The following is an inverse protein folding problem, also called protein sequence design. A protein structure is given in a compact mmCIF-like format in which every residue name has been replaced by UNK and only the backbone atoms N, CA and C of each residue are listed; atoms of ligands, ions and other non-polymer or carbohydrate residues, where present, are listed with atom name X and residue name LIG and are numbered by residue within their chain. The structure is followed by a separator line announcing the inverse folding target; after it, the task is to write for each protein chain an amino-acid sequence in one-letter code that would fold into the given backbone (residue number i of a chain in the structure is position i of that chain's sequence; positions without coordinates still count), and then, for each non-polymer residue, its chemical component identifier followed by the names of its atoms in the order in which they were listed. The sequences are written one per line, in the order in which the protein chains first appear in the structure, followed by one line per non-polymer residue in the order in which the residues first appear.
data_IF_874710236453
#
_entry.id   IF_874710236453
#
_cell.length_a   1.000
_cell.length_b   1.000
_cell.length_c   1.000
_cell.angle_alpha   90.00
_cell.angle_beta   90.00
_cell.angle_gamma   90.00
#
_symmetry.space_group_name_H-M   'P 1'
#
loop_
_entity.id
_entity.type
_entity.pdbx_description
1 polymer ?
#
# COMPACT_ATOMS: atom_id res chain seq x y z
N UNK A 1 -3.49 20.56 5.39
CA UNK A 1 -3.83 19.85 5.53
C UNK A 1 -3.55 19.62 5.41
N UNK A 2 -3.11 19.24 5.09
CA UNK A 2 -2.75 18.36 4.77
C UNK A 2 -2.28 18.23 4.67
N UNK A 3 -2.22 17.62 4.66
CA UNK A 3 -2.06 16.83 5.24
C UNK A 3 -1.71 16.34 5.53
N UNK A 4 -2.53 16.12 5.78
CA UNK A 4 -3.03 14.91 5.66
C UNK A 4 -2.77 13.67 5.50
N UNK A 5 -2.86 13.76 4.90
CA UNK A 5 -2.09 12.93 3.69
C UNK A 5 -0.99 12.75 4.70
N UNK A 6 -0.24 13.40 5.13
CA UNK A 6 0.68 12.99 6.25
C UNK A 6 0.52 12.55 7.85
N UNK A 7 -0.71 12.24 7.92
CA UNK A 7 -1.49 11.08 8.41
C UNK A 7 -1.29 9.55 8.47
N UNK A 8 -0.09 9.12 7.67
CA UNK A 8 -0.13 7.92 7.10
C UNK A 8 0.71 7.12 8.81
N UNK A 9 0.03 6.43 9.42
CA UNK A 9 0.52 5.63 10.69
C UNK A 9 0.87 4.26 10.42
N UNK A 10 2.13 3.89 10.96
CA UNK A 10 2.93 2.75 11.15
C UNK A 10 1.63 1.84 11.36
N UNK A 11 2.05 0.12 10.42
CA UNK A 11 1.08 -0.52 10.58
C UNK A 11 -0.17 -0.46 9.96
N UNK A 12 -0.51 0.25 9.83
CA UNK A 12 -1.90 0.71 9.31
C UNK A 12 -2.05 0.23 7.84
N UNK A 13 -3.03 -0.15 6.91
CA UNK A 13 -2.89 -0.44 5.58
C UNK A 13 -3.73 0.26 4.99
N UNK A 14 -3.24 0.97 3.61
CA UNK A 14 -3.64 1.98 2.85
C UNK A 14 -3.93 1.78 1.69
N UNK A 15 -4.70 2.32 0.66
CA UNK A 15 -4.77 2.13 -0.37
C UNK A 15 -4.34 3.23 -1.28
N UNK A 16 -3.63 2.79 -2.15
CA UNK A 16 -2.89 4.01 -3.36
C UNK A 16 -3.43 3.55 -5.09
N UNK A 17 -3.96 5.04 -5.40
CA UNK A 17 -4.34 4.92 -6.56
C UNK A 17 -3.40 5.75 -7.59
N UNK A 18 -2.64 4.94 -8.40
CA UNK A 18 -1.46 5.66 -9.40
C UNK A 18 -2.39 6.45 -10.58
N UNK A 19 -3.43 5.72 -10.71
CA UNK A 19 -3.86 5.65 -12.06
C UNK A 19 -3.42 4.66 -13.24
N UNK A 20 -3.89 4.60 -14.61
CA UNK A 20 -3.22 4.02 -15.80
C UNK A 20 -3.40 2.79 -15.38
N UNK A 21 -4.42 2.20 -14.44
CA UNK A 21 -4.73 0.51 -14.19
C UNK A 21 -3.97 0.36 -12.92
N UNK A 22 -3.39 0.68 -12.02
CA UNK A 22 -1.95 0.63 -11.24
C UNK A 22 -2.84 1.55 -9.54
N UNK A 23 -2.27 0.43 -8.61
CA UNK A 23 -3.47 0.53 -7.60
C UNK A 23 -2.46 -0.58 -6.63
N UNK A 24 -2.24 0.33 -5.18
CA UNK A 24 -1.65 -0.47 -4.18
C UNK A 24 -2.13 -0.79 -2.90
N UNK A 25 -2.79 -1.85 -2.38
CA UNK A 25 -2.85 -2.39 -0.87
C UNK A 25 -1.62 -2.37 -0.38
N UNK A 26 -1.26 -1.40 0.85
CA UNK A 26 0.48 -1.64 1.85
C UNK A 26 -0.21 -1.37 2.88
N UNK A 27 0.24 -1.79 3.89
CA UNK A 27 0.96 -2.24 5.22
C UNK A 27 2.00 -1.13 5.35
N UNK A 28 1.77 0.25 5.75
CA UNK A 28 2.34 0.95 5.85
C UNK A 28 3.69 1.32 6.87
N UNK A 29 4.65 1.70 6.55
CA UNK A 29 6.28 1.32 7.06
C UNK A 29 6.34 2.67 7.64
N UNK A 30 7.26 3.75 6.60
CA UNK A 30 7.39 4.98 7.26
C UNK A 30 7.38 5.47 5.57
N UNK A 31 8.00 6.88 5.43
CA UNK A 31 8.28 7.69 4.05
C UNK A 31 9.51 8.46 3.93
N UNK A 32 9.94 8.39 2.97
CA UNK A 32 11.54 9.26 2.99
C UNK A 32 11.09 10.09 1.78
N UNK A 33 11.65 10.85 1.19
CA UNK A 33 11.75 12.60 0.62
C UNK A 33 10.69 11.71 -0.89
N UNK A 34 11.29 10.43 -1.09
CA UNK A 34 10.50 9.96 -2.65
C UNK A 34 9.31 9.26 -2.33
N UNK A 35 9.36 8.72 -1.66
CA UNK A 35 9.07 6.83 -1.59
C UNK A 35 7.63 6.59 -0.10
N UNK A 36 6.84 6.18 -0.42
CA UNK A 36 6.23 5.90 0.67
C UNK A 36 6.92 3.87 0.95
N UNK A 37 7.29 3.20 1.77
CA UNK A 37 7.86 2.37 2.69
C UNK A 37 6.28 1.69 2.97
N UNK A 38 6.33 0.31 2.90
CA UNK A 38 5.89 -0.55 3.47
C UNK A 38 6.35 -2.08 3.71
N UNK A 39 5.90 -2.69 5.26
CA UNK A 39 6.04 -3.74 5.72
C UNK A 39 5.99 -4.91 4.26
N UNK A 40 5.07 -4.49 3.70
CA UNK A 40 4.76 -5.47 2.24
C UNK A 40 3.34 -4.87 1.65
N UNK A 41 2.54 -5.47 0.50
CA UNK A 41 1.93 -4.79 -0.13
C UNK A 41 1.15 -5.86 -1.37
N UNK A 42 0.34 -5.19 -2.05
CA UNK A 42 -0.03 -5.89 -3.17
C UNK A 42 -0.48 -4.88 -3.99
N UNK A 43 0.00 -5.51 -5.41
CA UNK A 43 0.11 -4.25 -6.55
C UNK A 43 -0.73 -4.85 -7.39
N UNK A 44 -1.70 -4.36 -7.74
CA UNK A 44 -2.56 -4.43 -8.80
C UNK A 44 -2.01 -3.42 -10.01
N UNK A 45 -1.68 -4.57 -11.30
CA UNK A 45 -1.52 -3.74 -12.51
C UNK A 45 -2.01 -4.33 -14.12
N UNK A 46 -3.35 -3.49 -14.48
CA UNK A 46 -3.65 -4.43 -15.17
C UNK A 46 -5.09 -5.48 -15.52
N UNK A 47 -5.18 -5.86 -13.49
CA UNK A 47 -5.77 -6.47 -13.46
C UNK A 47 -4.67 -7.84 -12.88
N UNK A 48 -3.48 -7.61 -13.14
CA UNK A 48 -3.04 -8.73 -12.49
C UNK A 48 -2.55 -8.50 -10.74
N UNK A 49 -2.46 -9.25 -9.82
CA UNK A 49 -1.95 -9.29 -8.44
C UNK A 49 -0.80 -9.79 -8.49
N UNK A 50 -0.10 -9.24 -7.46
CA UNK A 50 1.38 -9.39 -7.08
C UNK A 50 1.72 -9.24 -5.59
N UNK A 51 2.14 -10.03 -5.05
CA UNK A 51 2.08 -9.60 -3.35
C UNK A 51 3.72 -9.87 -3.22
N UNK A 52 3.82 -8.37 -2.48
CA UNK A 52 5.40 -8.35 -2.46
C UNK A 52 5.64 -8.12 -0.95
N UNK A 53 7.16 -8.44 -0.23
CA UNK A 53 6.83 -8.34 1.30
C UNK A 53 8.30 -7.91 1.48
N UNK A 54 8.76 -7.18 2.16
CA UNK A 54 9.90 -6.81 3.15
C UNK A 54 10.79 -5.76 2.65
N UNK A 55 10.33 -4.91 3.11
CA UNK A 55 11.54 -3.61 2.43
C UNK A 55 10.63 -2.44 0.73
N UNK A 56 9.70 -3.20 0.54
CA UNK A 56 8.80 -2.39 -0.91
C UNK A 56 8.54 -1.69 -0.50
N UNK A 57 8.69 -0.38 -1.25
CA UNK A 57 8.61 0.39 -1.27
C UNK A 57 7.92 0.95 -2.71
N UNK A 58 6.92 2.53 -2.79
CA UNK A 58 5.99 2.60 -4.22
C UNK A 58 6.37 4.35 -4.13
N UNK A 59 6.63 4.52 -5.35
CA UNK A 59 7.14 6.58 -5.54
C UNK A 59 5.73 6.91 -4.93
N UNK A 60 6.29 8.41 -4.43
CA UNK A 60 4.93 8.98 -3.84
C UNK A 60 4.78 9.92 -5.24
N UNK A 61 5.55 9.62 -6.06
CA UNK A 61 5.15 10.62 -7.61
C UNK A 61 4.10 9.96 -8.25
N UNK A 62 3.16 10.39 -8.61
CA UNK A 62 2.27 9.82 -9.76
C UNK A 62 0.43 9.09 -8.95
N UNK A 63 0.85 9.07 -7.41
CA UNK A 63 -0.10 8.81 -6.74
C UNK A 63 -1.65 9.97 -6.92
N UNK A 64 -2.34 9.24 -7.46
CA UNK A 64 -4.12 10.03 -7.63
C UNK A 64 -4.80 10.42 -6.12
N UNK A 65 -4.80 8.95 -5.68
CA UNK A 65 -5.69 8.86 -4.70
C UNK A 65 -4.76 7.81 -3.29
N UNK A 66 -4.70 8.62 -1.97
CA UNK A 66 -4.18 7.57 -1.34
C UNK A 66 -5.39 8.18 0.00
N UNK A 67 -6.07 6.53 0.58
CA UNK A 67 -6.64 6.41 1.57
C UNK A 67 -6.79 5.16 2.33
N UNK A 68 -7.27 5.50 3.64
CA UNK A 68 -6.96 4.24 4.51
C UNK A 68 -8.38 2.95 3.66
N UNK A 69 -7.35 1.52 3.62
CA UNK A 69 -7.80 0.46 2.90
C UNK A 69 -9.72 0.12 3.46
N UNK A 70 -10.56 -0.36 2.82
CA UNK A 70 -11.79 -1.01 3.11
C UNK A 70 -11.35 -1.91 3.86
N UNK A 71 -12.34 -2.54 4.12
CA UNK A 71 -12.74 -3.65 5.31
C UNK A 71 -12.11 -4.95 4.18
N UNK A 72 -12.50 -5.07 2.64
CA UNK A 72 -12.33 -6.21 1.80
C UNK A 72 -10.98 -6.06 1.04
N UNK A 73 -10.01 -4.73 1.24
CA UNK A 73 -8.82 -4.33 0.74
C UNK A 73 -8.08 -5.09 2.11
N UNK A 74 -7.99 -4.56 3.31
CA UNK A 74 -7.17 -5.15 4.61
C UNK A 74 -7.62 -6.83 4.46
N UNK A 75 -8.40 -7.33 4.30
CA UNK A 75 -9.22 -8.34 4.15
C UNK A 75 -8.43 -9.25 3.03
N UNK A 76 -7.78 -8.84 1.74
CA UNK A 76 -7.16 -9.56 0.74
C UNK A 76 -5.71 -9.35 0.98
N UNK A 77 -5.33 -8.17 1.63
CA UNK A 77 -3.86 -8.07 2.08
C UNK A 77 -3.47 -8.86 3.08
N UNK A 78 -4.72 -9.49 4.12
CA UNK A 78 -4.19 -9.95 5.48
C UNK A 78 -3.76 -11.38 5.06
N UNK A 79 -4.71 -11.69 3.77
CA UNK A 79 -4.72 -13.28 3.53
C UNK A 79 -3.39 -13.61 2.66
N UNK A 80 -3.06 -12.83 2.21
CA UNK A 80 -1.42 -13.12 1.67
C UNK A 80 -0.27 -12.74 2.33
N UNK A 81 -0.71 -11.53 3.37
CA UNK A 81 0.24 -12.40 4.66
C UNK A 81 0.51 -13.46 5.19
N UNK A 82 -0.72 -13.94 5.32
CA UNK A 82 -0.98 -15.09 6.65
C UNK A 82 -0.42 -16.09 4.98
N UNK A 83 -0.86 -16.62 3.86
CA UNK A 83 -0.04 -17.58 3.08
C UNK A 83 1.30 -17.29 2.76
N UNK A 84 2.36 -16.12 3.01
CA UNK A 84 3.19 -15.72 3.23
C UNK A 84 4.17 -15.60 4.66
N UNK A 85 3.26 -16.12 5.55
CA UNK A 85 4.18 -16.52 6.40
C UNK A 85 4.86 -15.10 7.01
N UNK A 86 3.89 -13.83 7.02
CA UNK A 86 4.72 -12.65 7.08
C UNK A 86 3.50 -12.04 8.40
N UNK A 87 2.87 -13.05 9.20
CA UNK A 87 2.42 -12.50 10.55
C UNK A 87 1.77 -13.60 10.91
#
# INVERSE_FOLDING_TARGET
MDNDKQGLEQGKIYYLDYGSNTQIIGRYKDSDVCNHNFYDLLHYWNGYESFRKNGQYCVKNGIETIRRASKAEIHNLVKHEIENDCI
#
